data_IF_802171891871
#
_entry.id   IF_802171891871
#
_cell.length_a   1.000
_cell.length_b   1.000
_cell.length_c   1.000
_cell.angle_alpha   90.00
_cell.angle_beta   90.00
_cell.angle_gamma   90.00
#
_symmetry.space_group_name_H-M   'P 1'
#
loop_
_entity.id
_entity.type
_entity.pdbx_description
1 polymer ?
#
# COMPACT_ATOMS: atom_id res chain seq x y z
N UNK A 1 38.57 -10.69 -6.63
CA UNK A 1 37.28 -10.43 -7.78
C UNK A 1 36.49 -9.93 -6.91
N UNK A 2 35.81 -9.09 -7.31
CA UNK A 2 34.69 -7.54 -6.48
C UNK A 2 33.32 -9.29 -6.44
N UNK A 3 32.63 -9.71 -5.11
CA UNK A 3 31.24 -10.39 -5.72
C UNK A 3 30.81 -8.62 -5.60
N UNK A 4 30.40 -8.46 -6.85
CA UNK A 4 28.59 -8.08 -7.37
C UNK A 4 27.33 -8.69 -6.58
N UNK A 5 27.22 -7.99 -5.25
CA UNK A 5 26.27 -7.99 -4.52
C UNK A 5 25.16 -6.70 -5.34
N UNK A 6 24.94 -7.44 -6.53
CA UNK A 6 23.81 -6.39 -7.15
C UNK A 6 22.29 -6.40 -6.05
N UNK A 7 22.40 -5.71 -5.43
CA UNK A 7 20.75 -5.40 -4.73
C UNK A 7 20.02 -5.62 -5.56
N UNK A 8 18.70 -6.50 -5.05
CA UNK A 8 17.42 -5.98 -5.74
C UNK A 8 16.98 -5.33 -6.12
N UNK A 9 16.61 -5.58 -7.42
CA UNK A 9 15.51 -4.60 -8.50
C UNK A 9 14.04 -4.72 -8.00
N UNK A 10 14.19 -4.14 -6.70
CA UNK A 10 12.96 -3.81 -6.01
C UNK A 10 12.27 -3.12 -7.28
N UNK A 11 11.94 -3.38 -8.42
CA UNK A 11 10.84 -2.83 -8.68
C UNK A 11 9.40 -3.94 -9.00
N UNK A 12 9.05 -4.58 -7.23
CA UNK A 12 7.71 -4.78 -7.50
C UNK A 12 6.60 -3.73 -7.87
N UNK A 13 6.51 -3.88 -8.79
CA UNK A 13 5.50 -3.17 -9.79
C UNK A 13 3.74 -2.66 -9.00
N UNK A 14 3.96 -3.58 -7.82
CA UNK A 14 3.13 -2.92 -6.51
C UNK A 14 4.05 -2.98 -4.89
N UNK A 15 4.34 -1.06 -4.96
CA UNK A 15 4.92 -1.17 -3.62
C UNK A 15 3.83 -0.79 -2.92
N UNK A 16 3.76 -1.61 -1.73
CA UNK A 16 2.92 -0.63 -0.36
C UNK A 16 2.96 1.14 -0.25
N UNK A 17 3.94 1.36 -0.69
CA UNK A 17 4.50 3.05 -0.40
C UNK A 17 3.76 3.55 -1.46
N UNK A 18 3.41 3.18 -2.68
CA UNK A 18 2.67 3.44 -4.05
C UNK A 18 1.22 3.08 -3.86
N UNK A 19 0.59 2.04 -3.21
CA UNK A 19 -0.85 1.83 -2.81
C UNK A 19 -1.61 2.53 -1.42
N UNK A 20 -0.80 2.91 -0.77
CA UNK A 20 -0.66 4.11 0.16
C UNK A 20 -1.02 5.90 -0.39
N UNK A 21 -0.28 5.84 -1.10
CA UNK A 21 -0.28 6.91 -2.41
C UNK A 21 -1.39 6.86 -3.29
N UNK A 22 -1.85 5.71 -4.21
CA UNK A 22 -2.99 5.77 -4.38
C UNK A 22 -4.19 6.34 -3.54
N UNK A 23 -4.92 5.61 -2.62
CA UNK A 23 -5.45 6.11 -1.38
C UNK A 23 -5.85 7.38 -1.14
N UNK A 24 -4.54 8.17 -1.32
CA UNK A 24 -4.77 9.57 -0.66
C UNK A 24 -5.28 10.52 -2.30
N UNK A 25 -4.59 10.17 -3.38
CA UNK A 25 -5.15 10.84 -5.10
C UNK A 25 -6.98 10.68 -5.03
N UNK A 26 -6.93 9.08 -4.94
CA UNK A 26 -8.68 8.65 -4.79
C UNK A 26 -9.30 9.57 -3.70
N UNK A 27 -8.86 9.90 -2.62
CA UNK A 27 -9.58 10.66 -1.69
C UNK A 27 -9.97 12.00 -2.15
N UNK A 28 -8.52 13.01 -2.89
CA UNK A 28 -8.71 14.18 -3.51
C UNK A 28 -9.68 14.25 -4.45
N UNK A 29 -9.76 13.09 -5.53
CA UNK A 29 -10.76 13.48 -6.59
C UNK A 29 -12.00 12.81 -6.37
N UNK A 30 -12.23 11.57 -5.45
CA UNK A 30 -13.66 11.74 -4.09
C UNK A 30 -14.16 13.51 -3.94
N UNK A 31 -13.94 14.23 -3.46
CA UNK A 31 -13.67 15.28 -2.92
C UNK A 31 -14.07 16.68 -3.75
N UNK A 32 -13.44 16.24 -5.48
CA UNK A 32 -13.52 17.09 -6.38
C UNK A 32 -15.05 16.79 -6.93
N UNK A 33 -15.36 15.48 -7.05
CA UNK A 33 -15.75 15.32 -8.11
C UNK A 33 -17.28 14.65 -7.10
N UNK A 34 -17.89 15.12 -5.77
CA UNK A 34 -18.36 14.97 -4.98
C UNK A 34 -18.86 14.02 -4.25
N UNK A 35 -19.22 13.85 -3.05
CA UNK A 35 -19.09 12.08 -2.32
C UNK A 35 -21.21 11.14 -2.89
N UNK A 36 -21.74 12.60 -3.49
CA UNK A 36 -23.03 12.09 -3.54
C UNK A 36 -22.99 11.38 -5.15
N UNK A 37 -22.18 12.06 -5.82
CA UNK A 37 -21.91 11.18 -7.60
C UNK A 37 -21.42 10.38 -7.79
N UNK A 38 -21.74 9.46 -8.66
CA UNK A 38 -22.05 8.35 -9.18
C UNK A 38 -20.78 7.97 -9.52
N UNK A 39 -19.69 8.76 -10.27
CA UNK A 39 -18.38 8.85 -10.26
C UNK A 39 -17.89 8.51 -8.58
N UNK A 40 -18.45 9.27 -7.85
CA UNK A 40 -17.65 9.44 -6.60
C UNK A 40 -17.99 8.07 -5.66
N UNK A 41 -18.95 7.50 -5.99
CA UNK A 41 -19.16 6.12 -5.32
C UNK A 41 -18.53 5.41 -6.14
N UNK A 42 -18.31 5.11 -7.20
CA UNK A 42 -17.20 3.91 -7.69
C UNK A 42 -16.06 4.46 -7.56
N UNK A 43 -15.31 5.74 -7.21
CA UNK A 43 -14.09 6.06 -6.73
C UNK A 43 -13.86 5.33 -5.21
N UNK A 44 -14.81 5.69 -4.53
CA UNK A 44 -14.97 5.43 -2.69
C UNK A 44 -15.05 4.07 -2.77
N UNK A 45 -15.75 2.69 -4.02
CA UNK A 45 -15.51 1.88 -3.76
C UNK A 45 -14.00 1.44 -4.18
N UNK A 46 -13.47 1.66 -4.96
CA UNK A 46 -12.04 1.29 -5.45
C UNK A 46 -11.20 1.86 -4.48
N UNK A 47 -11.44 2.59 -3.81
CA UNK A 47 -10.83 3.23 -2.62
C UNK A 47 -10.53 2.20 -1.48
N UNK A 48 -11.70 1.55 -1.42
CA UNK A 48 -11.91 0.36 -0.12
C UNK A 48 -11.18 -0.21 -0.49
N UNK A 49 -11.51 -1.02 -1.37
CA UNK A 49 -10.72 -2.57 -2.50
C UNK A 49 -9.75 -2.04 -2.23
N UNK A 50 -8.58 -1.17 -2.40
CA UNK A 50 -7.25 -1.06 -2.41
C UNK A 50 -7.35 -1.17 -0.86
N UNK A 51 -7.09 -0.23 0.40
CA UNK A 51 -7.57 -0.12 1.55
C UNK A 51 -7.18 -1.33 2.13
N UNK A 52 -8.30 -2.52 1.55
CA UNK A 52 -8.00 -3.95 2.03
C UNK A 52 -7.17 -4.54 1.18
N UNK A 53 -6.77 -4.52 0.15
CA UNK A 53 -5.46 -4.98 -0.52
C UNK A 53 -4.04 -4.74 0.27
N UNK A 54 -4.14 -3.34 0.35
CA UNK A 54 -3.01 -3.07 1.36
C UNK A 54 -3.47 -3.48 3.37
N UNK A 55 -4.58 -3.84 3.63
CA UNK A 55 -4.13 -4.10 4.79
C UNK A 55 -3.87 -5.94 5.01
N UNK A 56 -4.37 -6.75 3.87
CA UNK A 56 -3.75 -8.19 3.57
C UNK A 56 -2.48 -8.13 3.79
N UNK A 57 -1.97 -7.48 2.95
CA UNK A 57 -0.40 -7.09 2.52
C UNK A 57 0.37 -6.61 3.38
N UNK A 58 -0.46 -5.79 4.50
CA UNK A 58 0.71 -5.25 5.76
C UNK A 58 1.04 -6.62 6.83
N UNK A 59 1.95 -7.02 6.99
CA UNK A 59 2.30 -8.17 8.04
C UNK A 59 1.89 -7.52 9.13
N UNK A 60 0.84 -8.78 10.38
CA UNK A 60 0.79 -8.29 11.50
C UNK A 60 2.06 -7.98 12.73
N UNK A 61 1.48 -7.05 12.95
CA UNK A 61 2.39 -5.52 13.96
C UNK A 61 3.13 -7.28 15.67
N UNK A 62 2.45 -8.40 15.35
CA UNK A 62 2.69 -9.37 16.46
C UNK A 62 4.38 -10.24 15.72
N UNK A 63 4.39 -9.92 14.75
CA UNK A 63 5.35 -10.96 13.59
C UNK A 63 6.95 -10.02 13.74
N UNK A 64 6.92 -8.86 13.77
CA UNK A 64 7.79 -7.47 13.95
C UNK A 64 8.40 -7.69 15.23
N UNK A 65 7.22 -7.82 16.56
CA UNK A 65 7.86 -8.04 17.81
C UNK A 65 9.22 -9.46 17.73
N UNK A 66 8.26 -10.37 17.83
CA UNK A 66 9.40 -11.82 17.88
C UNK A 66 10.82 -11.76 16.44
N UNK A 67 10.39 -11.47 16.03
CA UNK A 67 11.93 -10.76 15.23
C UNK A 67 13.31 -10.62 15.87
N UNK A 68 12.70 -9.16 16.75
CA UNK A 68 13.25 -8.03 17.32
C UNK A 68 13.54 -9.26 18.32
N UNK A 69 13.10 -10.25 18.98
CA UNK A 69 13.55 -11.11 20.58
C UNK A 69 14.24 -12.31 20.51
N UNK A 70 15.14 -12.27 18.65
CA UNK A 70 15.90 -13.92 18.33
C UNK A 70 17.02 -13.02 18.32
N UNK A 71 17.58 -11.76 17.81
CA UNK A 71 18.40 -11.23 16.93
C UNK A 71 19.22 -10.80 18.77
N UNK A 72 18.89 -10.60 19.76
CA UNK A 72 18.94 -9.95 20.87
C UNK A 72 19.91 -11.44 22.31
#
# INVERSE_FOLDING_TARGET
MIRKNTSSEDDSFFNLAHARWVVGVLSMLIAVVGKESLLGLLLRQLRREIDSLIQDEEPPPAVQRAARYRDN
#
